data_IF_818402856810
#
_entry.id   IF_818402856810
#
_cell.length_a   1.000
_cell.length_b   1.000
_cell.length_c   1.000
_cell.angle_alpha   90.00
_cell.angle_beta   90.00
_cell.angle_gamma   90.00
#
_symmetry.space_group_name_H-M   'P 1'
#
loop_
_entity.id
_entity.type
_entity.pdbx_description
1 polymer ?
#
# COMPACT_ATOMS: atom_id res chain seq x y z
N UNK A 1 8.73 -22.97 81.63
CA UNK A 1 7.93 -23.34 83.07
C UNK A 1 6.95 -24.15 82.23
N UNK A 2 6.30 -25.41 83.24
CA UNK A 2 5.07 -26.34 82.64
C UNK A 2 5.02 -26.91 81.55
N UNK A 3 5.83 -28.25 81.52
CA UNK A 3 4.91 -29.47 81.37
C UNK A 3 3.83 -29.73 82.17
N UNK A 4 3.19 -30.81 82.19
CA UNK A 4 2.91 -31.80 81.96
C UNK A 4 1.99 -32.58 80.63
N UNK A 5 3.24 -34.59 80.56
CA UNK A 5 1.94 -35.31 80.64
C UNK A 5 0.49 -35.76 80.66
N UNK A 6 -0.12 -36.80 79.89
CA UNK A 6 0.31 -38.20 79.56
C UNK A 6 -1.08 -38.62 78.62
N UNK A 7 -0.94 -39.20 77.95
CA UNK A 7 -2.01 -40.55 77.38
C UNK A 7 -1.92 -40.44 76.04
N UNK A 8 -1.42 -41.69 75.62
CA UNK A 8 -1.59 -42.47 73.79
C UNK A 8 -0.40 -43.44 73.47
N UNK A 9 0.04 -44.07 74.50
CA UNK A 9 0.68 -45.30 74.44
C UNK A 9 0.11 -46.31 73.64
N UNK A 10 0.00 -46.29 72.48
CA UNK A 10 -0.10 -47.69 71.57
C UNK A 10 1.14 -47.86 70.65
N UNK A 11 1.61 -49.04 71.29
CA UNK A 11 2.87 -49.68 70.61
C UNK A 11 2.29 -49.99 69.15
N UNK A 12 4.18 -49.73 69.05
CA UNK A 12 4.97 -50.23 67.40
C UNK A 12 4.51 -52.14 68.03
N UNK A 13 3.42 -52.54 67.47
CA UNK A 13 3.36 -54.04 66.77
C UNK A 13 4.48 -54.26 66.29
N UNK A 14 5.44 -55.01 66.92
CA UNK A 14 6.43 -56.15 65.90
C UNK A 14 5.64 -56.28 64.34
N UNK A 15 6.16 -56.04 63.25
CA UNK A 15 5.73 -57.07 61.96
C UNK A 15 5.77 -58.19 61.96
N UNK A 16 4.82 -58.82 62.66
CA UNK A 16 4.62 -60.36 62.57
C UNK A 16 5.35 -60.35 61.15
N UNK A 17 6.39 -61.24 61.04
CA UNK A 17 6.52 -61.98 59.11
C UNK A 17 4.95 -62.85 59.62
N UNK A 18 4.18 -62.52 58.59
CA UNK A 18 2.96 -63.09 58.03
C UNK A 18 3.36 -64.20 56.76
N UNK A 19 3.46 -65.46 57.08
CA UNK A 19 3.68 -66.76 56.42
C UNK A 19 3.05 -66.27 54.82
N UNK A 20 2.57 -65.25 54.00
CA UNK A 20 1.71 -64.92 52.97
C UNK A 20 2.66 -64.27 51.63
N UNK A 21 3.43 -64.04 52.02
CA UNK A 21 4.21 -63.75 50.90
C UNK A 21 4.85 -65.06 49.47
N UNK A 22 4.84 -65.86 50.54
CA UNK A 22 4.80 -67.21 49.62
C UNK A 22 3.85 -67.96 49.33
N UNK A 23 2.66 -67.64 49.71
CA UNK A 23 1.56 -67.95 49.25
C UNK A 23 1.09 -67.30 47.54
N UNK A 24 1.39 -65.81 47.76
CA UNK A 24 1.24 -64.68 46.60
C UNK A 24 2.29 -65.23 45.47
N UNK A 25 3.72 -65.53 46.04
CA UNK A 25 4.80 -66.20 44.82
C UNK A 25 4.58 -67.74 43.95
N UNK A 26 3.87 -68.52 44.89
CA UNK A 26 3.52 -69.81 44.80
C UNK A 26 1.87 -69.79 44.14
N UNK A 27 0.85 -69.16 44.36
CA UNK A 27 -0.16 -68.26 43.44
C UNK A 27 0.16 -67.82 41.71
N UNK A 28 0.86 -67.67 41.77
CA UNK A 28 1.78 -67.05 40.81
C UNK A 28 2.15 -67.65 40.17
N UNK A 29 3.45 -68.42 40.22
CA UNK A 29 4.40 -70.05 40.02
C UNK A 29 2.77 -70.57 39.08
N UNK A 30 1.65 -70.97 40.10
CA UNK A 30 0.46 -72.08 39.86
C UNK A 30 -0.16 -71.55 38.94
N UNK A 31 -0.87 -70.19 38.33
CA UNK A 31 -0.98 -69.46 37.34
C UNK A 31 -0.07 -69.68 36.09
N UNK A 32 1.37 -69.38 36.48
CA UNK A 32 2.40 -69.13 35.29
C UNK A 32 2.47 -70.98 34.94
N UNK A 33 2.36 -71.96 35.06
CA UNK A 33 2.21 -73.03 35.28
C UNK A 33 1.23 -73.55 34.26
N UNK A 34 -0.02 -73.23 34.96
CA UNK A 34 -1.53 -73.66 34.26
C UNK A 34 -2.32 -73.06 33.91
N UNK A 35 -1.83 -71.71 33.25
CA UNK A 35 -1.96 -70.50 32.03
C UNK A 35 -3.53 -70.92 31.77
N UNK A 36 -3.10 -71.66 30.44
CA UNK A 36 -3.99 -72.36 29.11
C UNK A 36 -5.33 -73.11 30.42
N UNK A 37 -5.21 -74.31 31.12
CA UNK A 37 -5.53 -74.12 32.07
C UNK A 37 -6.96 -73.49 32.72
N UNK A 38 -6.20 -72.50 33.42
CA UNK A 38 -6.99 -71.29 34.05
C UNK A 38 -8.05 -70.53 33.05
N UNK A 39 -7.27 -70.75 31.71
CA UNK A 39 -8.13 -69.83 30.32
C UNK A 39 -9.13 -70.43 30.13
N UNK A 40 -8.95 -71.96 29.80
CA UNK A 40 -10.16 -73.16 29.70
C UNK A 40 -11.46 -72.86 30.46
N UNK A 41 -10.83 -73.40 31.57
CA UNK A 41 -11.64 -72.97 32.89
C UNK A 41 -12.79 -71.96 32.65
N UNK A 42 -11.84 -70.71 33.11
CA UNK A 42 -13.04 -68.99 32.66
C UNK A 42 -13.79 -68.88 31.57
N UNK A 43 -13.05 -69.65 30.74
CA UNK A 43 -13.64 -69.88 28.82
C UNK A 43 -15.47 -70.37 29.47
N UNK A 44 -14.77 -71.95 29.98
CA UNK A 44 -16.05 -72.78 30.25
C UNK A 44 -17.24 -72.21 31.34
N UNK A 45 -16.47 -70.94 31.94
CA UNK A 45 -17.26 -70.83 33.49
C UNK A 45 -18.21 -69.79 32.82
N UNK A 46 -16.86 -68.88 31.96
CA UNK A 46 -18.21 -67.78 30.90
C UNK A 46 -18.94 -68.11 30.15
N UNK A 47 -18.93 -69.27 29.61
CA UNK A 47 -19.97 -69.90 28.98
C UNK A 47 -21.28 -70.55 29.48
N UNK A 48 -20.93 -71.14 30.65
CA UNK A 48 -22.12 -71.82 31.45
C UNK A 48 -22.45 -70.59 31.99
N UNK A 49 -21.68 -69.24 32.44
CA UNK A 49 -22.37 -68.53 33.22
C UNK A 49 -22.55 -66.93 32.76
N UNK A 50 -22.77 -67.09 31.60
CA UNK A 50 -22.54 -65.49 30.48
C UNK A 50 -23.32 -64.79 31.40
N UNK A 51 -24.47 -64.62 31.79
CA UNK A 51 -25.33 -63.86 32.52
C UNK A 51 -25.08 -63.31 33.62
N UNK A 52 -24.19 -64.33 34.52
CA UNK A 52 -23.92 -63.60 35.56
C UNK A 52 -22.28 -62.72 35.73
N UNK A 53 -21.54 -63.02 34.65
CA UNK A 53 -20.76 -62.16 34.39
C UNK A 53 -20.71 -61.18 33.64
N UNK A 54 -21.98 -60.84 32.96
CA UNK A 54 -22.47 -59.44 32.05
C UNK A 54 -23.12 -58.86 33.50
N UNK A 55 -23.70 -59.67 34.42
CA UNK A 55 -23.97 -58.71 35.88
C UNK A 55 -22.90 -58.21 36.62
N UNK A 56 -22.10 -59.27 37.04
CA UNK A 56 -20.63 -58.58 37.59
C UNK A 56 -20.31 -57.25 36.78
N UNK A 57 -19.84 -57.72 36.00
CA UNK A 57 -19.38 -56.24 35.00
C UNK A 57 -20.63 -54.84 35.26
N UNK A 58 -21.62 -55.64 35.32
CA UNK A 58 -22.28 -53.73 35.13
C UNK A 58 -22.43 -53.10 36.61
N UNK A 59 -22.04 -54.45 37.54
CA UNK A 59 -22.34 -53.75 39.05
C UNK A 59 -20.77 -52.65 39.27
N UNK A 60 -19.64 -53.96 39.12
CA UNK A 60 -18.15 -53.25 38.99
C UNK A 60 -18.04 -51.99 37.98
N UNK A 61 -18.64 -51.98 37.03
CA UNK A 61 -18.74 -50.60 36.27
C UNK A 61 -19.86 -49.37 37.26
N UNK A 62 -21.00 -49.67 37.98
CA UNK A 62 -21.52 -48.77 38.62
C UNK A 62 -20.98 -48.90 39.81
N UNK A 63 -19.82 -49.62 40.33
CA UNK A 63 -19.49 -49.23 41.63
C UNK A 63 -17.65 -48.30 41.49
N UNK A 64 -17.78 -48.53 40.40
CA UNK A 64 -16.65 -47.22 39.66
C UNK A 64 -17.06 -46.10 39.47
N UNK A 65 -17.96 -46.13 38.61
CA UNK A 65 -18.54 -44.63 38.51
C UNK A 65 -19.14 -44.22 39.84
N UNK A 66 -19.74 -44.64 40.38
CA UNK A 66 -20.01 -44.23 42.01
C UNK A 66 -18.88 -43.73 42.47
N UNK A 67 -17.55 -44.48 42.37
CA UNK A 67 -16.11 -44.02 43.26
C UNK A 67 -15.80 -42.81 42.66
N UNK A 68 -16.06 -42.45 41.21
CA UNK A 68 -15.64 -41.25 39.87
C UNK A 68 -16.50 -39.97 40.92
N UNK A 69 -17.49 -40.44 41.15
CA UNK A 69 -18.65 -39.24 41.31
C UNK A 69 -18.00 -38.91 42.51
N UNK A 70 -18.21 -39.69 43.81
CA UNK A 70 -17.78 -39.30 45.06
C UNK A 70 -16.42 -38.27 44.65
N UNK A 71 -15.46 -38.78 43.90
CA UNK A 71 -13.88 -38.09 43.86
C UNK A 71 -14.70 -36.75 43.16
N UNK A 72 -15.39 -36.73 42.38
CA UNK A 72 -15.78 -35.54 41.64
C UNK A 72 -16.21 -34.48 42.58
N UNK A 73 -17.26 -34.90 43.29
CA UNK A 73 -18.13 -34.24 44.16
C UNK A 73 -17.09 -34.02 45.18
N UNK A 74 -16.43 -34.72 46.36
CA UNK A 74 -15.41 -34.24 47.02
C UNK A 74 -14.65 -32.81 45.83
N UNK A 75 -13.64 -33.05 45.16
CA UNK A 75 -13.26 -31.81 44.42
C UNK A 75 -14.14 -30.61 44.09
N UNK A 76 -15.61 -31.04 44.34
CA UNK A 76 -16.55 -30.09 43.63
C UNK A 76 -16.39 -29.00 44.94
N UNK A 77 -16.91 -29.74 45.99
CA UNK A 77 -16.69 -29.32 47.60
C UNK A 77 -15.81 -28.79 47.77
N UNK A 78 -14.43 -29.10 47.32
CA UNK A 78 -12.90 -28.50 47.72
C UNK A 78 -12.49 -27.05 46.83
N UNK A 79 -13.35 -26.87 45.59
CA UNK A 79 -13.25 -25.96 45.23
C UNK A 79 -14.14 -25.04 45.19
N UNK A 80 -15.39 -25.12 45.78
CA UNK A 80 -16.17 -24.20 46.44
C UNK A 80 -15.62 -23.91 47.84
N UNK A 81 -15.36 -24.56 48.55
CA UNK A 81 -14.54 -24.13 50.00
C UNK A 81 -13.21 -23.11 49.58
N UNK A 82 -12.91 -23.49 48.59
CA UNK A 82 -11.64 -22.31 48.44
C UNK A 82 -12.02 -21.31 47.51
N UNK A 83 -13.41 -21.20 46.82
CA UNK A 83 -13.78 -20.06 46.37
C UNK A 83 -14.40 -19.17 47.13
N UNK A 84 -15.07 -20.00 48.79
CA UNK A 84 -15.40 -18.94 49.79
C UNK A 84 -14.18 -18.36 50.29
N UNK A 85 -13.66 -18.96 50.88
CA UNK A 85 -12.04 -18.55 51.50
C UNK A 85 -11.42 -17.13 50.79
N UNK A 86 -11.34 -17.72 49.34
CA UNK A 86 -11.11 -16.32 48.44
C UNK A 86 -12.03 -14.90 48.58
N UNK A 87 -13.26 -15.17 48.73
CA UNK A 87 -13.90 -14.33 49.13
C UNK A 87 -14.01 -13.51 50.37
N UNK A 88 -13.86 -13.97 51.30
CA UNK A 88 -13.96 -13.81 52.63
C UNK A 88 -12.69 -13.19 52.97
N UNK A 89 -11.37 -13.50 52.53
CA UNK A 89 -10.27 -13.59 52.72
C UNK A 89 -9.51 -13.18 51.55
N UNK A 90 -9.95 -11.11 50.77
CA UNK A 90 -9.02 -10.87 49.74
C UNK A 90 -7.48 -10.22 50.01
N UNK A 91 -7.50 -10.08 51.59
CA UNK A 91 -6.11 -9.51 52.18
C UNK A 91 -5.09 -10.47 51.89
N UNK A 92 -5.16 -11.41 52.80
CA UNK A 92 -4.47 -12.77 52.64
C UNK A 92 -4.04 -13.41 51.25
N UNK A 93 -5.21 -13.19 49.96
CA UNK A 93 -4.84 -13.60 48.69
C UNK A 93 -4.06 -12.78 47.89
N UNK A 94 -4.12 -11.55 48.42
CA UNK A 94 -3.16 -10.54 48.22
C UNK A 94 -1.32 -10.36 48.47
N UNK A 95 -1.71 -10.51 49.91
CA UNK A 95 -0.50 -11.10 50.15
C UNK A 95 0.35 -12.44 49.92
N UNK A 96 -0.54 -13.88 49.75
CA UNK A 96 0.01 -14.58 49.39
C UNK A 96 0.90 -14.58 47.89
N UNK A 97 -0.50 -14.09 46.72
CA UNK A 97 0.26 -13.59 45.60
C UNK A 97 1.70 -12.84 45.54
N UNK A 98 1.42 -11.57 46.26
CA UNK A 98 2.69 -10.72 46.54
C UNK A 98 3.77 -11.73 46.99
N UNK A 99 4.05 -12.06 47.86
CA UNK A 99 5.18 -13.50 48.21
C UNK A 99 5.18 -14.19 47.20
N UNK A 100 4.29 -14.97 46.40
CA UNK A 100 4.80 -15.76 45.58
C UNK A 100 4.84 -15.13 44.13
N UNK A 101 4.44 -13.94 44.25
CA UNK A 101 5.57 -13.12 43.03
C UNK A 101 6.84 -12.41 42.96
N UNK A 102 7.19 -12.17 44.30
CA UNK A 102 8.50 -12.18 45.03
C UNK A 102 9.45 -13.06 44.94
N UNK A 103 9.22 -14.23 45.77
CA UNK A 103 9.66 -15.31 45.52
C UNK A 103 10.27 -16.06 43.87
N UNK A 104 8.75 -15.70 43.01
CA UNK A 104 9.06 -16.54 42.09
C UNK A 104 9.20 -15.39 40.33
N UNK A 105 9.75 -14.48 41.03
CA UNK A 105 9.95 -12.63 40.05
C UNK A 105 10.64 -13.08 38.68
N UNK A 106 11.38 -13.80 38.37
CA UNK A 106 11.83 -14.69 37.34
C UNK A 106 10.99 -15.30 36.47
N UNK A 107 10.92 -16.54 37.30
CA UNK A 107 9.33 -17.22 36.45
C UNK A 107 8.19 -16.04 35.66
N UNK A 108 7.61 -15.56 36.70
CA UNK A 108 6.84 -14.58 36.04
C UNK A 108 7.00 -13.86 35.09
N UNK A 109 8.75 -13.04 34.91
CA UNK A 109 9.17 -12.61 34.25
C UNK A 109 9.28 -13.35 32.27
N UNK A 110 9.42 -14.49 32.92
CA UNK A 110 10.02 -15.65 32.01
C UNK A 110 8.65 -15.90 30.97
N UNK A 111 7.68 -15.67 32.24
CA UNK A 111 5.96 -15.70 31.46
C UNK A 111 5.99 -15.09 30.63
N UNK A 112 5.98 -13.73 30.89
CA UNK A 112 5.40 -12.53 30.09
C UNK A 112 6.36 -12.30 29.07
N UNK A 113 7.63 -12.84 28.86
CA UNK A 113 8.86 -12.49 27.85
C UNK A 113 8.02 -13.56 26.61
N UNK A 114 7.30 -15.03 27.37
CA UNK A 114 7.45 -15.78 26.33
C UNK A 114 5.62 -14.84 25.84
N UNK A 115 4.88 -14.59 26.78
CA UNK A 115 3.78 -14.15 25.90
C UNK A 115 3.80 -12.72 24.92
N UNK A 116 5.07 -12.51 25.48
CA UNK A 116 5.32 -10.48 24.61
C UNK A 116 6.06 -11.03 23.27
N UNK A 117 7.01 -12.02 23.19
CA UNK A 117 7.40 -12.81 22.29
C UNK A 117 6.37 -13.85 20.97
N UNK A 118 5.60 -14.06 21.43
CA UNK A 118 4.56 -15.17 20.48
C UNK A 118 3.42 -13.86 19.92
N UNK A 119 3.22 -12.80 21.11
CA UNK A 119 1.94 -11.65 20.85
C UNK A 119 2.46 -10.53 20.37
N UNK A 120 3.82 -10.15 20.22
CA UNK A 120 4.56 -9.09 20.14
C UNK A 120 3.68 -7.62 19.13
N UNK A 121 3.17 -8.48 18.01
CA UNK A 121 2.25 -7.89 16.75
C UNK A 121 0.98 -7.10 17.19
N UNK A 122 0.32 -8.26 17.88
CA UNK A 122 -0.90 -7.86 18.75
C UNK A 122 -0.54 -6.77 19.98
N UNK A 123 0.44 -6.99 20.46
CA UNK A 123 0.40 -5.61 21.60
C UNK A 123 0.85 -4.49 21.14
N UNK A 124 1.63 -4.40 20.29
CA UNK A 124 2.25 -3.57 19.70
C UNK A 124 0.74 -2.50 18.72
N UNK A 125 -0.31 -3.45 18.59
CA UNK A 125 -0.94 -3.13 17.57
C UNK A 125 -2.29 -2.33 18.47
N UNK A 126 -2.48 -3.23 19.82
CA UNK A 126 -3.52 -2.49 20.47
C UNK A 126 -2.75 -1.33 21.44
N UNK A 127 -1.57 -1.15 21.72
CA UNK A 127 -0.82 0.21 22.24
C UNK A 127 -0.75 1.18 21.00
N UNK A 128 -0.44 0.63 19.56
CA UNK A 128 -0.75 1.68 19.01
C UNK A 128 -2.42 2.02 18.37
N UNK A 129 -3.27 1.17 18.20
CA UNK A 129 -4.87 1.97 18.57
C UNK A 129 -4.80 2.89 19.63
N UNK A 130 -4.29 2.71 21.13
CA UNK A 130 -4.84 3.20 21.76
C UNK A 130 -4.39 4.98 21.78
N UNK A 131 -2.82 4.31 20.78
CA UNK A 131 -2.41 6.31 20.17
C UNK A 131 -2.90 6.90 19.44
N UNK A 132 -3.70 6.16 18.41
CA UNK A 132 -5.03 6.85 17.22
C UNK A 132 -5.78 7.33 17.97
N UNK A 133 -6.75 6.51 18.71
CA UNK A 133 -8.09 7.10 19.29
C UNK A 133 -8.11 8.34 20.29
N UNK A 134 -6.77 8.99 20.87
CA UNK A 134 -6.11 9.91 21.31
C UNK A 134 -4.96 10.67 21.14
N UNK A 135 -4.76 10.91 20.04
CA UNK A 135 -3.07 11.57 19.52
C UNK A 135 -2.41 12.99 20.82
N UNK A 136 -3.80 13.74 20.84
CA UNK A 136 -3.90 15.01 22.04
C UNK A 136 -3.15 14.36 23.40
N UNK A 137 -3.88 13.13 23.93
CA UNK A 137 -3.24 13.07 25.50
C UNK A 137 -2.66 11.93 25.39
N UNK A 138 -2.64 11.75 24.40
CA UNK A 138 -0.72 11.39 24.29
C UNK A 138 0.35 11.62 24.19
N UNK A 139 0.59 13.20 23.24
CA UNK A 139 1.53 13.92 23.23
C UNK A 139 1.36 14.55 24.70
N UNK A 140 0.79 15.17 25.69
CA UNK A 140 0.16 15.97 26.69
C UNK A 140 1.14 14.64 27.94
N UNK A 141 0.74 13.08 27.88
CA UNK A 141 0.96 12.55 28.97
C UNK A 141 2.50 12.04 28.65
N UNK A 142 3.35 12.15 27.04
CA UNK A 142 4.54 12.22 26.83
C UNK A 142 5.23 13.41 27.24
N UNK A 143 4.61 14.53 27.37
CA UNK A 143 5.24 15.82 27.57
C UNK A 143 5.17 15.70 29.05
N UNK A 144 4.30 15.70 29.99
CA UNK A 144 4.35 15.77 31.75
C UNK A 144 5.20 14.54 32.39
N UNK A 145 5.51 13.26 31.18
CA UNK A 145 6.36 12.40 31.52
C UNK A 145 7.96 13.08 31.51
N UNK A 146 8.28 13.38 30.71
CA UNK A 146 9.11 14.33 29.70
C UNK A 146 9.67 15.16 30.94
N UNK A 147 8.44 16.37 31.67
CA UNK A 147 8.66 17.19 32.57
C UNK A 147 9.07 16.80 33.58
N UNK A 148 8.41 15.60 34.31
CA UNK A 148 8.78 14.98 35.74
C UNK A 148 10.02 13.97 35.36
N UNK A 149 10.61 14.12 34.16
CA UNK A 149 11.73 13.14 33.92
C UNK A 149 13.16 13.45 33.71
N UNK A 150 12.96 15.35 33.76
CA UNK A 150 14.14 16.18 33.41
C UNK A 150 16.01 15.58 33.96
N UNK A 151 15.71 15.22 34.56
CA UNK A 151 16.88 14.66 34.95
C UNK A 151 17.60 13.18 34.85
N UNK A 152 16.58 12.55 34.48
CA UNK A 152 16.66 10.90 33.52
C UNK A 152 16.49 11.06 32.30
N UNK A 153 16.18 11.80 31.69
CA UNK A 153 16.53 12.27 30.34
C UNK A 153 17.94 13.24 29.86
N UNK A 154 18.26 13.67 30.94
CA UNK A 154 19.63 14.31 31.06
C UNK A 154 20.90 13.42 31.46
N UNK A 155 20.51 12.31 32.05
CA UNK A 155 21.39 11.17 32.37
C UNK A 155 21.73 10.90 30.89
N UNK A 156 19.94 10.16 30.30
CA UNK A 156 20.16 9.24 29.16
C UNK A 156 20.99 10.19 28.18
N UNK A 157 21.01 11.39 27.98
CA UNK A 157 22.05 12.27 27.31
C UNK A 157 23.36 11.82 27.30
N UNK A 158 23.64 12.06 28.53
CA UNK A 158 25.28 11.71 29.54
C UNK A 158 25.68 10.44 28.80
N UNK A 159 24.40 9.38 29.03
CA UNK A 159 25.27 7.97 28.90
C UNK A 159 25.00 7.96 27.07
N UNK A 160 24.00 8.63 26.10
CA UNK A 160 24.34 8.44 25.10
C UNK A 160 25.74 8.74 24.63
N UNK A 161 26.04 10.32 25.26
CA UNK A 161 27.59 10.59 24.92
C UNK A 161 28.43 10.21 25.45
N UNK A 162 28.32 9.35 26.66
CA UNK A 162 29.53 8.56 27.51
C UNK A 162 30.53 7.58 26.58
N UNK A 163 30.19 7.03 25.33
CA UNK A 163 30.61 6.51 24.32
C UNK A 163 30.90 7.60 23.23
N UNK A 164 32.67 7.97 22.64
CA UNK A 164 33.00 8.51 22.12
C UNK A 164 32.90 7.84 20.91
N UNK A 165 32.98 7.04 20.61
CA UNK A 165 32.91 6.35 19.03
C UNK A 165 30.88 6.57 18.62
N UNK A 166 30.18 6.15 19.46
CA UNK A 166 29.25 6.17 18.93
C UNK A 166 28.40 7.59 18.95
N UNK A 167 29.13 8.47 19.57
CA UNK A 167 28.50 9.90 19.21
C UNK A 167 29.28 10.99 18.92
N UNK A 168 30.87 10.57 18.28
CA UNK A 168 31.68 11.06 17.04
C UNK A 168 30.74 10.58 15.64
N UNK A 169 30.04 9.15 15.14
CA UNK A 169 28.98 8.91 14.51
C UNK A 169 28.02 9.55 13.93
N UNK A 170 27.02 10.05 15.09
CA UNK A 170 26.15 10.71 14.93
C UNK A 170 26.35 12.16 14.45
N UNK A 171 27.26 12.61 15.25
CA UNK A 171 27.78 13.97 14.84
C UNK A 171 27.98 14.26 13.49
N UNK A 172 29.12 12.64 13.24
CA UNK A 172 29.45 13.09 11.87
C UNK A 172 28.28 12.65 10.65
N UNK A 173 27.37 12.11 10.77
CA UNK A 173 25.76 11.82 10.17
C UNK A 173 25.14 13.39 10.29
N UNK A 174 25.11 13.91 11.35
CA UNK A 174 23.90 15.06 11.46
C UNK A 174 24.96 16.42 10.49
N UNK A 175 26.18 16.43 10.03
CA UNK A 175 27.22 16.73 9.67
C UNK A 175 27.23 17.16 8.42
N UNK A 176 26.80 15.29 7.53
CA UNK A 176 26.52 15.08 6.44
C UNK A 176 24.89 15.59 6.03
N UNK A 177 24.53 15.38 6.65
CA UNK A 177 22.93 15.40 6.78
C UNK A 177 22.94 16.99 5.91
N UNK A 178 23.57 17.81 6.93
CA UNK A 178 23.62 19.53 6.94
C UNK A 178 24.12 19.71 5.02
N UNK A 179 25.46 18.94 5.34
CA UNK A 179 25.91 19.38 3.92
C UNK A 179 24.97 18.80 2.64
N UNK A 180 24.60 18.31 2.65
CA UNK A 180 23.63 17.10 1.82
C UNK A 180 22.52 18.56 1.32
N UNK A 181 22.12 19.17 2.80
CA UNK A 181 20.94 19.46 2.62
C UNK A 181 21.40 21.31 1.84
N UNK A 182 22.45 22.23 2.18
CA UNK A 182 23.26 22.98 1.66
C UNK A 182 23.51 22.24 0.03
N UNK A 183 24.03 21.71 -0.21
CA UNK A 183 24.28 21.03 -2.37
C UNK A 183 22.95 20.78 -2.41
N UNK A 184 21.97 20.13 -1.93
CA UNK A 184 20.92 20.25 -2.92
C UNK A 184 20.36 21.59 -2.85
N UNK A 185 20.15 22.51 -1.66
CA UNK A 185 19.74 24.07 -2.33
C UNK A 185 20.34 24.90 -2.99
N UNK A 186 22.07 24.37 -3.33
CA UNK A 186 22.50 25.50 -3.96
C UNK A 186 22.31 24.86 -5.67
N UNK A 187 21.89 23.24 -5.82
CA UNK A 187 21.71 23.32 -6.54
C UNK A 187 20.26 23.19 -7.37
N UNK A 188 19.54 24.29 -6.81
CA UNK A 188 18.07 24.74 -6.99
C UNK A 188 17.05 23.20 -6.78
N UNK A 189 17.79 22.51 -6.14
CA UNK A 189 16.81 21.21 -5.96
C UNK A 189 15.92 21.64 -4.72
N UNK A 190 14.50 21.20 -4.27
CA UNK A 190 13.92 21.46 -3.55
C UNK A 190 14.29 20.52 -2.04
N UNK A 191 14.93 20.70 -0.99
CA UNK A 191 14.83 20.09 0.20
C UNK A 191 13.94 18.57 0.28
N UNK A 192 14.24 17.40 0.78
CA UNK A 192 13.22 16.21 0.47
C UNK A 192 12.25 16.69 1.23
N UNK A 193 11.02 17.28 1.04
CA UNK A 193 9.70 16.85 1.37
C UNK A 193 9.73 15.69 2.35
N UNK A 194 9.89 15.22 3.00
CA UNK A 194 8.82 14.16 3.79
C UNK A 194 7.94 14.94 4.27
N UNK A 195 7.18 14.42 3.80
CA UNK A 195 5.53 14.54 3.75
C UNK A 195 5.61 14.46 5.39
N UNK A 196 5.45 14.55 6.64
CA UNK A 196 5.55 14.53 7.89
C UNK A 196 3.79 14.17 7.96
N UNK A 197 3.70 13.13 7.55
CA UNK A 197 1.95 12.47 7.82
C UNK A 197 2.71 12.07 9.27
N UNK A 198 2.00 11.73 10.67
CA UNK A 198 1.75 11.73 11.39
C UNK A 198 2.10 9.75 11.75
N UNK A 199 2.31 9.10 12.63
CA UNK A 199 2.61 7.88 12.28
C UNK A 199 1.11 7.24 12.29
N UNK A 200 -0.43 7.71 12.99
CA UNK A 200 -1.37 7.08 12.62
C UNK A 200 -1.87 7.67 11.18
N UNK A 201 -1.68 8.96 10.90
CA UNK A 201 -1.91 8.96 9.15
C UNK A 201 -1.31 7.74 8.28
N UNK A 202 0.19 7.38 8.97
CA UNK A 202 0.66 6.59 7.71
C UNK A 202 -0.03 5.30 7.97
N UNK A 203 -0.46 4.97 8.89
CA UNK A 203 -1.18 3.64 9.33
C UNK A 203 -2.96 3.57 8.85
N UNK A 204 -3.22 4.77 8.95
CA UNK A 204 -4.60 4.96 7.79
C UNK A 204 -4.45 4.87 6.75
N UNK A 205 -3.32 5.45 5.90
CA UNK A 205 -2.81 5.37 4.67
C UNK A 205 -2.75 4.06 4.22
N UNK A 206 -2.05 3.32 4.63
CA UNK A 206 -1.71 1.70 4.32
C UNK A 206 -2.58 0.99 4.36
N UNK A 207 -3.73 0.96 5.88
CA UNK A 207 -5.13 0.41 5.42
C UNK A 207 -5.75 0.75 4.28
N UNK A 208 -6.16 1.96 3.99
CA UNK A 208 -6.92 2.31 2.75
C UNK A 208 -6.24 2.14 1.93
N UNK A 209 -4.87 1.97 1.61
CA UNK A 209 -4.28 1.03 0.45
C UNK A 209 -4.27 -0.28 0.39
N UNK A 210 -4.33 -0.75 1.66
CA UNK A 210 -4.41 -2.17 1.57
C UNK A 210 -5.87 -2.52 1.10
N UNK A 211 -7.07 -1.81 1.07
CA UNK A 211 -8.32 -1.86 1.19
C UNK A 211 -8.64 -1.38 -0.42
N UNK A 212 -7.80 -0.66 -0.78
CA UNK A 212 -7.81 -0.19 -2.54
C UNK A 212 -7.44 -0.98 -3.30
N UNK A 213 -6.04 -2.01 -3.03
CA UNK A 213 -5.77 -2.91 -3.86
C UNK A 213 -5.74 -4.37 -3.50
N UNK A 214 -6.67 -4.34 -2.25
CA UNK A 214 -7.21 -5.81 -2.43
C UNK A 214 -8.88 -6.08 -2.96
N UNK A 215 -8.88 -5.29 -3.14
CA UNK A 215 -10.56 -4.77 -3.54
C UNK A 215 -10.82 -5.62 -5.01
N UNK A 216 -11.40 -6.37 -5.19
CA UNK A 216 -11.65 -8.09 -6.01
C UNK A 216 -12.33 -7.56 -7.04
N UNK A 217 -13.40 -6.33 -7.16
CA UNK A 217 -13.71 -5.70 -8.10
C UNK A 217 -12.91 -4.28 -8.62
N UNK A 218 -11.62 -4.35 -8.33
CA UNK A 218 -10.74 -3.10 -9.13
C UNK A 218 -10.07 -3.52 -10.00
N UNK A 219 -9.42 -4.96 -10.49
CA UNK A 219 -9.33 -5.10 -12.02
C UNK A 219 -10.49 -4.89 -13.07
N UNK A 220 -11.60 -4.99 -12.41
CA UNK A 220 -12.62 -4.84 -13.79
C UNK A 220 -13.36 -3.55 -13.25
N UNK A 221 -13.15 -2.58 -12.58
CA UNK A 221 -13.25 -1.41 -12.41
C UNK A 221 -12.33 -0.43 -13.99
N UNK A 222 -11.07 -0.90 -13.40
CA UNK A 222 -10.36 -0.39 -14.17
C UNK A 222 -10.17 -0.74 -15.37
N UNK A 223 -11.04 -1.52 -15.92
CA UNK A 223 -10.73 -2.25 -17.22
C UNK A 223 -12.08 -1.39 -17.86
N UNK A 224 -13.16 -1.53 -17.31
CA UNK A 224 -14.58 -0.82 -17.59
C UNK A 224 -14.08 0.52 -17.68
N UNK A 225 -13.57 0.98 -16.94
CA UNK A 225 -12.89 2.62 -17.35
C UNK A 225 -12.35 2.81 -18.12
N UNK A 226 -10.95 2.10 -18.21
CA UNK A 226 -10.48 2.57 -19.33
C UNK A 226 -11.11 2.22 -21.04
N UNK A 227 -11.97 1.32 -20.90
CA UNK A 227 -12.43 0.75 -22.20
C UNK A 227 -13.11 2.03 -22.48
N UNK A 228 -13.99 2.33 -21.68
CA UNK A 228 -15.30 3.23 -21.51
C UNK A 228 -14.24 4.94 -21.72
N UNK A 229 -13.47 5.45 -21.98
CA UNK A 229 -12.81 6.70 -21.64
C UNK A 229 -12.39 6.50 -22.91
N UNK A 230 -11.56 5.35 -23.09
CA UNK A 230 -10.98 5.02 -24.75
C UNK A 230 -12.07 5.01 -25.73
N UNK A 231 -13.13 4.26 -25.62
CA UNK A 231 -14.22 4.30 -26.18
C UNK A 231 -15.06 6.19 -27.04
N UNK A 232 -14.86 6.40 -25.95
CA UNK A 232 -15.52 7.76 -25.67
C UNK A 232 -14.35 8.91 -26.27
N UNK A 233 -13.18 8.78 -26.53
CA UNK A 233 -12.37 9.25 -27.12
C UNK A 233 -11.98 8.95 -28.41
N UNK A 234 -12.60 7.74 -28.99
CA UNK A 234 -12.53 7.17 -30.03
C UNK A 234 -13.72 8.15 -30.75
N UNK A 235 -14.93 7.62 -30.23
CA UNK A 235 -15.99 8.44 -30.82
C UNK A 235 -16.01 9.53 -30.73
N UNK A 236 -15.45 10.50 -29.94
CA UNK A 236 -14.98 12.00 -30.34
C UNK A 236 -14.07 12.73 -31.37
N UNK A 237 -13.42 11.78 -31.70
CA UNK A 237 -12.27 12.14 -32.68
C UNK A 237 -12.99 11.61 -33.65
N UNK A 238 -13.64 10.42 -33.79
CA UNK A 238 -14.20 10.23 -35.31
C UNK A 238 -15.48 11.15 -35.57
N UNK A 239 -16.64 11.32 -34.77
CA UNK A 239 -17.55 11.96 -34.83
C UNK A 239 -18.05 13.85 -34.03
N UNK A 240 -16.87 13.88 -33.29
CA UNK A 240 -17.15 15.35 -32.62
C UNK A 240 -17.42 16.79 -33.89
N UNK A 241 -16.86 16.26 -34.48
CA UNK A 241 -17.61 17.43 -35.50
C UNK A 241 -19.17 17.91 -35.92
N UNK A 242 -19.74 15.96 -36.28
CA UNK A 242 -21.08 16.63 -36.66
C UNK A 242 -21.93 16.54 -35.30
N UNK A 243 -21.10 16.03 -34.10
CA UNK A 243 -21.88 15.94 -32.93
C UNK A 243 -21.84 17.35 -32.68
N UNK A 244 -21.27 18.15 -32.79
CA UNK A 244 -20.52 19.68 -32.79
C UNK A 244 -22.28 20.78 -33.68
N UNK A 245 -22.08 20.07 -34.53
CA UNK A 245 -22.80 21.26 -35.45
C UNK A 245 -24.47 20.50 -35.23
N UNK A 246 -24.84 18.90 -34.38
CA UNK A 246 -25.78 18.84 -33.86
C UNK A 246 -26.42 19.65 -32.46
N UNK A 247 -25.17 19.62 -31.94
CA UNK A 247 -25.03 20.84 -31.02
C UNK A 247 -25.73 21.96 -30.55
N UNK A 248 -24.99 22.56 -31.55
CA UNK A 248 -25.01 24.31 -32.26
C UNK A 248 -26.75 24.42 -32.49
N UNK A 249 -27.03 23.83 -33.51
CA UNK A 249 -28.70 23.26 -34.05
C UNK A 249 -29.80 23.48 -32.78
N UNK A 250 -29.13 22.65 -31.58
CA UNK A 250 -29.91 22.34 -30.59
C UNK A 250 -30.08 23.30 -29.19
N UNK A 251 -29.11 23.97 -28.88
CA UNK A 251 -29.07 25.13 -28.48
C UNK A 251 -29.32 26.06 -29.16
N UNK A 252 -29.36 26.74 -30.73
CA UNK A 252 -29.85 27.46 -31.52
C UNK A 252 -31.53 27.79 -31.33
N UNK A 253 -31.94 26.58 -31.00
CA UNK A 253 -33.60 25.73 -31.59
C UNK A 253 -33.87 25.94 -30.10
N UNK A 254 -33.44 26.13 -28.98
CA UNK A 254 -33.33 25.98 -27.43
C UNK A 254 -33.80 27.40 -27.00
N UNK A 255 -32.90 28.39 -27.39
CA UNK A 255 -32.65 29.67 -27.36
C UNK A 255 -33.78 30.29 -27.75
N UNK A 256 -34.18 29.80 -29.03
CA UNK A 256 -35.64 30.51 -30.01
C UNK A 256 -36.47 30.25 -29.13
N UNK A 257 -36.81 29.00 -28.31
CA UNK A 257 -38.10 29.15 -27.68
C UNK A 257 -37.90 29.52 -26.17
N UNK A 258 -36.93 30.22 -25.71
CA UNK A 258 -36.97 30.73 -24.78
C UNK A 258 -36.18 30.00 -23.27
N UNK A 259 -35.63 28.64 -24.01
CA UNK A 259 -35.12 27.90 -22.29
C UNK A 259 -34.28 28.41 -21.84
N UNK A 260 -33.19 27.40 -20.86
CA UNK A 260 -32.42 28.84 -20.52
C UNK A 260 -31.16 27.97 -21.05
N UNK A 261 -30.29 28.80 -21.35
CA UNK A 261 -28.78 28.64 -22.36
C UNK A 261 -28.12 27.12 -21.75
N UNK A 262 -27.31 26.26 -22.45
CA UNK A 262 -26.69 25.39 -21.99
C UNK A 262 -25.75 25.15 -23.11
N UNK A 263 -24.23 24.54 -22.30
CA UNK A 263 -23.04 24.75 -23.35
C UNK A 263 -23.34 23.72 -24.51
N UNK A 264 -23.27 24.11 -25.28
CA UNK A 264 -22.79 23.53 -26.98
C UNK A 264 -21.65 22.16 -26.94
N UNK A 265 -20.92 22.22 -25.87
CA UNK A 265 -19.66 21.31 -25.30
C UNK A 265 -20.27 20.65 -24.54
N UNK A 266 -21.07 20.64 -23.61
CA UNK A 266 -21.66 19.52 -22.28
C UNK A 266 -22.89 19.22 -22.92
N UNK A 267 -23.59 19.64 -24.25
CA UNK A 267 -24.69 18.34 -25.15
C UNK A 267 -23.89 17.94 -25.96
N UNK A 268 -22.68 17.88 -26.36
CA UNK A 268 -21.34 17.10 -27.37
C UNK A 268 -21.46 16.31 -26.41
N UNK A 269 -20.58 16.22 -25.07
CA UNK A 269 -20.12 15.23 -24.44
C UNK A 269 -21.24 14.42 -23.98
N UNK A 270 -22.40 15.13 -23.48
CA UNK A 270 -23.43 14.08 -22.57
C UNK A 270 -24.18 12.85 -24.22
N UNK A 271 -23.80 13.85 -25.21
CA UNK A 271 -24.56 13.03 -26.43
C UNK A 271 -23.37 11.70 -26.33
N UNK A 272 -22.48 12.02 -26.19
CA UNK A 272 -21.35 10.91 -26.94
C UNK A 272 -21.32 10.17 -25.52
N UNK A 273 -21.14 10.40 -24.55
CA UNK A 273 -21.36 9.57 -23.62
C UNK A 273 -22.27 8.65 -23.60
N UNK A 274 -24.33 9.10 -24.36
CA UNK A 274 -25.28 8.05 -24.06
C UNK A 274 -24.83 7.03 -25.57
N UNK A 275 -24.17 7.45 -26.84
CA UNK A 275 -24.07 6.48 -27.53
C UNK A 275 -22.89 5.54 -27.05
N UNK A 276 -21.80 5.68 -26.46
CA UNK A 276 -21.20 5.14 -25.77
C UNK A 276 -21.74 3.67 -25.02
N UNK A 277 -22.04 4.66 -23.72
CA UNK A 277 -23.07 3.92 -22.76
C UNK A 277 -23.81 2.64 -22.93
N UNK A 278 -24.71 3.18 -24.02
CA UNK A 278 -25.70 2.38 -25.37
C UNK A 278 -24.61 1.11 -25.88
N UNK A 279 -23.65 1.42 -25.83
CA UNK A 279 -22.71 0.28 -27.24
C UNK A 279 -22.29 -0.57 -25.68
N UNK A 280 -21.75 -0.25 -24.84
CA UNK A 280 -20.90 -0.65 -23.81
C UNK A 280 -21.96 -1.86 -22.85
N UNK A 281 -22.54 -3.10 -23.28
CA UNK A 281 -23.30 -3.96 -21.79
C UNK A 281 -23.26 -3.77 -21.05
N UNK A 282 -22.13 -3.31 -20.50
CA UNK A 282 -21.57 -3.56 -18.90
C UNK A 282 -20.94 -2.75 -18.47
N UNK A 283 -21.71 -1.04 -17.75
CA UNK A 283 -21.14 -0.08 -17.36
C UNK A 283 -21.41 -0.29 -15.86
N UNK A 284 -21.99 -1.37 -15.47
CA UNK A 284 -22.29 -1.54 -13.99
C UNK A 284 -21.45 -1.23 -12.49
N UNK A 285 -20.08 -0.86 -12.79
CA UNK A 285 -18.86 -0.97 -12.11
C UNK A 285 -18.85 0.78 -12.04
N UNK A 286 -19.35 1.58 -13.01
CA UNK A 286 -18.85 2.64 -13.03
C UNK A 286 -19.72 4.01 -12.29
N UNK A 287 -19.17 4.47 -11.75
CA UNK A 287 -20.00 5.54 -10.87
C UNK A 287 -19.93 7.00 -11.77
N UNK A 288 -21.00 7.95 -11.39
CA UNK A 288 -21.04 8.98 -12.29
C UNK A 288 -19.90 10.12 -11.92
N UNK A 289 -19.18 9.79 -10.77
CA UNK A 289 -17.76 10.28 -10.76
C UNK A 289 -16.66 9.41 -11.96
N UNK A 290 -16.64 8.41 -11.94
CA UNK A 290 -15.69 7.68 -12.87
C UNK A 290 -16.12 8.22 -14.65
N UNK A 291 -17.19 8.64 -14.95
CA UNK A 291 -17.94 8.87 -16.33
C UNK A 291 -17.43 10.58 -16.34
N UNK A 292 -17.42 10.96 -15.16
CA UNK A 292 -16.79 12.44 -15.32
C UNK A 292 -15.43 12.60 -15.71
N UNK A 293 -15.08 11.95 -15.02
CA UNK A 293 -13.20 11.65 -14.87
C UNK A 293 -13.20 11.20 -16.09
N UNK A 294 -13.82 10.21 -16.68
CA UNK A 294 -13.79 9.97 -18.57
C UNK A 294 -13.76 11.06 -18.97
N UNK A 295 -15.22 11.65 -19.47
CA UNK A 295 -15.20 12.94 -20.18
C UNK A 295 -14.03 13.68 -19.86
N UNK A 296 -13.32 14.25 -18.63
CA UNK A 296 -12.56 15.14 -18.64
C UNK A 296 -11.01 14.92 -19.17
N UNK A 297 -10.69 13.53 -19.20
CA UNK A 297 -9.64 12.33 -20.05
C UNK A 297 -9.66 12.72 -21.57
N UNK A 298 -10.92 12.48 -21.89
CA UNK A 298 -11.43 12.79 -22.96
C UNK A 298 -11.13 13.71 -23.43
N UNK A 299 -11.68 15.38 -22.71
CA UNK A 299 -11.74 16.41 -23.43
C UNK A 299 -10.37 16.22 -23.22
N UNK A 300 -8.89 16.61 -22.52
CA UNK A 300 -7.73 16.47 -22.77
C UNK A 300 -7.09 15.90 -23.85
N UNK A 301 -7.60 14.31 -24.03
CA UNK A 301 -7.46 13.99 -25.06
C UNK A 301 -7.58 13.89 -26.53
N UNK A 302 -8.75 14.67 -26.98
CA UNK A 302 -9.59 15.50 -27.90
C UNK A 302 -8.38 16.52 -28.13
N UNK A 303 -8.41 17.40 -27.11
CA UNK A 303 -7.31 18.85 -27.69
C UNK A 303 -5.53 18.43 -27.94
N UNK A 304 -5.50 17.39 -27.16
CA UNK A 304 -4.11 16.89 -28.07
C UNK A 304 -3.95 16.53 -29.14
N UNK A 305 -4.98 15.35 -29.49
CA UNK A 305 -4.95 15.58 -30.94
C UNK A 305 -5.14 16.68 -31.90
N UNK A 306 -6.43 17.44 -31.66
CA UNK A 306 -6.20 18.50 -32.62
C UNK A 306 -5.56 19.28 -32.52
N UNK A 307 -4.49 19.84 -31.29
CA UNK A 307 -3.48 20.24 -31.09
C UNK A 307 -2.32 19.94 -32.23
N UNK A 308 -1.56 18.37 -32.19
CA UNK A 308 -0.99 17.66 -33.01
C UNK A 308 -1.43 17.77 -34.60
N UNK A 309 -2.78 17.62 -35.12
CA UNK A 309 -3.20 18.00 -36.02
C UNK A 309 -3.18 19.40 -36.69
N UNK A 310 -2.81 20.57 -35.80
CA UNK A 310 -2.44 21.82 -36.38
C UNK A 310 -0.81 22.27 -36.65
N UNK A 311 -0.33 21.47 -35.47
CA UNK A 311 1.31 21.17 -35.55
C UNK A 311 1.87 20.64 -36.76
N UNK A 312 1.47 19.54 -37.34
CA UNK A 312 1.42 18.95 -38.14
C UNK A 312 1.08 19.81 -39.65
N UNK A 313 -0.33 19.98 -39.38
CA UNK A 313 -0.61 21.02 -40.51
C UNK A 313 0.02 22.03 -41.06
N UNK A 314 0.52 22.25 -39.77
CA UNK A 314 2.00 23.62 -39.71
C UNK A 314 3.24 23.29 -40.35
N UNK A 315 3.42 22.71 -39.84
CA UNK A 315 5.00 22.42 -39.96
C UNK A 315 4.62 21.92 -41.64
N UNK A 316 3.86 21.06 -41.82
CA UNK A 316 3.48 20.27 -43.19
C UNK A 316 3.28 21.84 -44.37
N UNK A 317 2.20 22.65 -44.18
CA UNK A 317 2.33 24.01 -44.60
C UNK A 317 3.78 24.79 -45.17
N UNK A 318 4.40 25.08 -43.82
CA UNK A 318 5.62 25.37 -44.14
C UNK A 318 6.59 25.15 -45.20
N UNK A 319 6.41 23.51 -45.24
CA UNK A 319 7.78 22.94 -45.78
C UNK A 319 6.88 22.68 -47.36
N UNK A 320 6.15 22.94 -47.53
CA UNK A 320 5.26 23.25 -48.54
C UNK A 320 5.29 24.49 -49.90
N UNK A 321 5.34 25.27 -48.54
CA UNK A 321 5.87 27.00 -49.06
C UNK A 321 6.86 27.63 -48.94
N UNK A 322 7.84 26.76 -48.58
CA UNK A 322 9.00 26.76 -48.74
C UNK A 322 9.59 26.29 -50.16
N UNK A 323 9.18 25.28 -50.19
CA UNK A 323 9.56 24.40 -51.30
C UNK A 323 8.84 25.33 -52.84
N UNK A 324 7.67 25.61 -52.34
CA UNK A 324 6.64 26.83 -53.69
C UNK A 324 7.71 27.91 -53.64
N UNK A 325 8.40 28.51 -52.96
CA UNK A 325 8.42 30.10 -53.06
C UNK A 325 9.89 30.08 -52.84
N UNK A 326 11.25 29.32 -53.07
CA UNK A 326 12.48 29.00 -52.56
C UNK A 326 13.01 30.35 -52.52
N UNK A 327 12.74 30.46 -54.20
CA UNK A 327 14.12 31.46 -55.11
C UNK A 327 13.61 32.69 -54.09
N UNK A 328 12.35 32.96 -54.18
CA UNK A 328 11.69 34.69 -53.39
C UNK A 328 12.66 34.02 -51.90
N UNK A 329 12.36 33.36 -50.98
CA UNK A 329 12.92 33.35 -49.76
C UNK A 329 14.21 33.64 -49.28
N UNK A 330 15.05 32.93 -50.63
CA UNK A 330 16.50 32.84 -50.06
C UNK A 330 17.11 34.50 -50.92
N UNK A 331 16.12 35.17 -51.70
CA UNK A 331 16.72 36.59 -52.03
C UNK A 331 16.27 37.24 -50.55
N UNK A 332 14.89 37.00 -50.07
CA UNK A 332 14.31 38.30 -48.98
C UNK A 332 15.25 37.50 -47.88
N UNK A 333 15.97 36.46 -47.46
CA UNK A 333 17.03 36.15 -46.37
C UNK A 333 18.28 36.82 -46.73
N UNK A 334 18.61 37.17 -47.22
CA UNK A 334 19.78 37.71 -48.08
C UNK A 334 20.06 38.96 -47.72
N UNK A 335 18.68 39.67 -47.87
CA UNK A 335 18.52 40.90 -47.68
C UNK A 335 18.25 41.37 -46.28
N UNK A 336 17.51 40.11 -45.37
CA UNK A 336 17.60 40.54 -43.92
C UNK A 336 18.94 39.90 -43.39
N UNK A 337 19.18 39.65 -43.86
CA UNK A 337 21.05 39.37 -43.13
C UNK A 337 21.30 40.43 -43.51
N UNK A 338 21.72 41.19 -44.76
CA UNK A 338 22.16 42.13 -44.65
C UNK A 338 21.66 43.40 -43.83
N UNK A 339 20.47 43.35 -43.22
CA UNK A 339 19.48 45.00 -42.57
C UNK A 339 20.39 44.35 -41.23
N UNK A 340 20.47 42.89 -40.90
CA UNK A 340 20.69 42.41 -39.47
C UNK A 340 22.15 43.26 -39.31
N UNK A 341 23.61 42.82 -40.30
CA UNK A 341 24.62 43.43 -40.07
C UNK A 341 24.52 45.31 -40.49
N UNK A 342 23.54 45.52 -40.93
CA UNK A 342 23.54 47.25 -40.56
C UNK A 342 23.18 47.59 -39.47
N UNK A 343 22.47 46.90 -38.65
CA UNK A 343 21.88 46.79 -37.12
C UNK A 343 23.24 46.32 -36.07
N UNK A 344 24.16 45.88 -36.51
CA UNK A 344 25.33 45.53 -35.53
C UNK A 344 24.87 43.52 -35.28
N UNK A 345 24.19 43.18 -35.78
CA UNK A 345 23.56 42.23 -35.22
C UNK A 345 24.29 41.02 -36.11
N UNK A 346 24.46 39.91 -35.91
CA UNK A 346 24.85 38.82 -36.24
C UNK A 346 24.06 38.27 -37.58
N UNK A 347 24.54 37.39 -38.00
CA UNK A 347 24.29 36.70 -39.60
C UNK A 347 23.37 36.04 -39.08
N UNK A 348 22.18 35.69 -39.35
CA UNK A 348 22.03 33.98 -39.33
C UNK A 348 21.79 33.16 -39.99
N UNK A 349 21.52 32.11 -40.43
CA UNK A 349 21.61 30.68 -41.51
C UNK A 349 20.22 31.14 -42.38
N UNK A 350 21.07 30.94 -43.57
CA UNK A 350 19.67 31.34 -44.87
C UNK A 350 18.29 30.55 -44.60
N UNK A 351 18.52 29.41 -44.03
CA UNK A 351 17.76 28.22 -44.31
C UNK A 351 16.57 28.05 -43.03
N UNK A 352 17.10 29.18 -41.66
CA UNK A 352 16.87 29.62 -40.53
C UNK A 352 15.59 30.73 -40.91
N UNK A 353 16.14 31.47 -41.74
CA UNK A 353 15.49 32.93 -42.15
C UNK A 353 14.55 32.44 -43.08
N UNK A 354 14.81 31.75 -44.01
CA UNK A 354 13.49 30.83 -45.13
C UNK A 354 11.97 30.15 -44.15
N UNK A 355 12.82 29.40 -43.20
CA UNK A 355 11.71 28.98 -42.90
C UNK A 355 10.44 30.23 -41.90
N UNK A 356 11.69 31.05 -41.15
CA UNK A 356 10.69 32.25 -40.63
C UNK A 356 9.87 33.00 -41.33
N UNK A 357 10.64 33.23 -42.87
CA UNK A 357 9.86 34.22 -43.56
C UNK A 357 8.20 33.27 -44.01
N UNK A 358 8.55 31.66 -43.99
CA UNK A 358 7.61 30.85 -44.71
C UNK A 358 6.66 30.79 -43.85
N UNK A 359 6.94 30.60 -42.54
CA UNK A 359 6.23 30.55 -41.18
C UNK A 359 4.98 31.85 -41.08
N UNK A 360 5.57 32.77 -41.44
CA UNK A 360 4.75 34.04 -41.16
C UNK A 360 3.70 34.12 -42.31
N UNK A 361 3.86 33.52 -43.22
CA UNK A 361 2.80 33.45 -44.61
C UNK A 361 2.10 32.18 -44.42
N UNK A 362 2.28 31.08 -43.97
CA UNK A 362 1.29 29.90 -43.51
C UNK A 362 0.68 30.20 -41.94
N UNK A 363 1.57 30.71 -41.15
CA UNK A 363 0.21 31.20 -40.06
C UNK A 363 -0.96 31.70 -40.06
N UNK A 364 -1.45 32.67 -40.83
CA UNK A 364 -2.65 33.44 -41.68
C UNK A 364 -2.77 31.91 -41.87
N UNK A 365 -2.74 30.99 -42.97
CA UNK A 365 -3.73 29.68 -43.65
C UNK A 365 -4.13 29.16 -42.62
N UNK A 366 -3.34 28.68 -42.05
CA UNK A 366 -3.49 27.31 -41.09
C UNK A 366 -3.74 27.86 -39.68
N UNK A 367 -4.98 26.45 -39.46
CA UNK A 367 -5.54 26.75 -38.12
C UNK A 367 -4.56 26.64 -37.14
N UNK A 368 -4.13 27.51 -36.43
CA UNK A 368 -2.95 27.55 -34.90
C UNK A 368 -3.47 27.92 -33.74
N UNK A 369 -4.50 28.18 -33.57
CA UNK A 369 -5.35 28.81 -32.49
C UNK A 369 -5.10 27.65 -30.91
N UNK A 370 -5.17 26.50 -31.19
CA UNK A 370 -4.15 25.90 -30.13
C UNK A 370 -2.66 25.24 -29.94
N UNK A 371 -2.05 26.20 -31.06
CA UNK A 371 -1.22 25.78 -30.32
C UNK A 371 0.01 27.13 -29.82
N UNK A 372 0.82 26.59 -28.96
CA UNK A 372 1.94 27.47 -28.09
C UNK A 372 2.80 28.30 -28.83
N UNK A 373 3.52 29.37 -28.33
CA UNK A 373 4.93 29.39 -28.90
C UNK A 373 5.78 28.81 -29.00
N UNK A 374 5.83 27.88 -27.89
CA UNK A 374 6.72 26.92 -28.04
C UNK A 374 6.28 25.67 -29.25
N UNK A 375 5.65 25.24 -29.41
CA UNK A 375 5.02 24.61 -30.57
C UNK A 375 5.38 25.05 -31.98
N UNK A 376 5.18 26.78 -32.32
CA UNK A 376 5.55 27.26 -33.65
C UNK A 376 7.12 27.04 -33.42
N UNK A 377 8.33 27.41 -32.28
CA UNK A 377 9.37 27.05 -32.18
C UNK A 377 9.70 25.39 -32.68
N UNK A 378 9.04 24.73 -32.40
CA UNK A 378 9.63 23.21 -32.53
C UNK A 378 8.67 23.09 -33.63
N UNK A 379 8.03 23.40 -34.52
CA UNK A 379 7.51 23.34 -35.73
C UNK A 379 8.80 24.01 -36.73
N UNK A 380 9.27 25.03 -36.83
CA UNK A 380 9.78 25.66 -37.69
C UNK A 380 11.63 24.70 -36.92
N UNK A 381 11.58 24.26 -35.78
CA UNK A 381 12.84 23.48 -36.07
C UNK A 381 13.02 22.32 -36.94
N UNK A 382 11.61 21.84 -36.75
CA UNK A 382 11.55 20.29 -37.58
C UNK A 382 10.87 20.94 -39.16
N UNK A 383 10.37 21.71 -39.52
CA UNK A 383 10.50 22.44 -41.00
C UNK A 383 12.36 22.90 -41.79
N UNK A 384 12.74 23.59 -40.30
CA UNK A 384 14.21 23.55 -40.85
C UNK A 384 14.80 21.65 -41.48
N UNK A 385 15.00 21.68 -40.12
CA UNK A 385 15.30 19.93 -40.48
C UNK A 385 15.02 19.34 -41.73
N UNK A 386 13.86 19.28 -42.13
CA UNK A 386 13.33 18.75 -43.26
C UNK A 386 13.68 20.03 -44.67
N UNK A 387 13.76 21.19 -44.48
CA UNK A 387 14.30 21.62 -45.73
C UNK A 387 15.55 21.55 -46.10
N UNK A 388 16.69 21.27 -44.97
CA UNK A 388 17.86 21.51 -45.12
C UNK A 388 18.22 20.39 -45.73
N UNK A 389 17.46 19.00 -45.88
CA UNK A 389 17.65 18.40 -46.71
C UNK A 389 17.45 17.96 -48.34
N UNK A 390 16.39 19.43 -48.44
CA UNK A 390 16.60 19.68 -49.37
C UNK A 390 17.04 20.93 -50.72
N UNK A 391 17.92 21.50 -49.55
CA UNK A 391 18.99 22.58 -49.63
C UNK A 391 20.05 22.03 -50.11
N UNK A 392 20.52 20.81 -49.11
CA UNK A 392 21.81 20.24 -49.49
C UNK A 392 21.39 19.08 -51.11
N UNK A 393 19.97 18.76 -51.42
CA UNK A 393 20.27 17.98 -52.57
C UNK A 393 20.52 18.68 -54.02
N UNK A 394 20.01 20.32 -53.72
CA UNK A 394 19.90 21.00 -55.04
C UNK A 394 21.66 21.47 -55.04
N UNK A 395 22.27 21.19 -54.37
CA UNK A 395 23.52 22.21 -54.40
C UNK A 395 24.93 21.10 -55.50
N UNK A 396 24.87 19.82 -55.22
CA UNK A 396 25.10 18.65 -56.05
C UNK A 396 25.47 18.46 -57.18
N UNK A 397 24.78 19.50 -57.85
CA UNK A 397 24.76 19.26 -59.39
C UNK A 397 24.88 20.98 -60.21
N UNK A 398 25.85 21.94 -59.38
CA UNK A 398 26.00 23.11 -60.09
C UNK A 398 27.31 23.41 -59.75
N UNK A 399 28.55 22.44 -59.36
CA UNK A 399 29.52 22.78 -59.58
C UNK A 399 30.96 21.60 -60.01
N UNK A 400 30.40 21.43 -61.39
CA UNK A 400 31.56 21.06 -62.11
C UNK A 400 32.15 21.77 -63.75
N UNK A 401 31.58 23.18 -63.78
CA UNK A 401 31.92 23.48 -65.02
C UNK A 401 32.45 24.70 -64.93
N UNK A 402 33.52 25.30 -64.16
CA UNK A 402 34.29 26.49 -64.76
C UNK A 402 35.71 26.19 -64.03
N UNK A 403 36.58 24.81 -64.73
CA UNK A 403 38.08 25.25 -64.79
C UNK A 403 38.31 25.42 -66.13
N UNK A 404 38.26 26.53 -66.63
CA UNK A 404 39.69 26.80 -67.42
C UNK A 404 40.60 26.60 -67.26
N UNK A 405 41.57 26.35 -67.82
CA UNK A 405 42.89 26.53 -68.09
C UNK A 405 43.71 27.91 -68.15
N UNK A 406 44.44 28.39 -67.46
CA UNK A 406 45.53 29.40 -68.50
C UNK A 406 46.04 29.42 -69.55
N UNK A 407 45.79 29.57 -70.90
CA UNK A 407 46.61 29.51 -71.90
C UNK A 407 47.33 31.59 -72.26
N UNK A 408 48.80 31.43 -71.99
CA UNK A 408 49.18 32.47 -72.61
C UNK A 408 49.79 33.59 -70.82
#
# INVERSE_FOLDING_TARGET
MNDPSEEGAAAQKSRTEHPFVDEAEKRQQYVAANRDRIRDMNRLWRSQHLDRARELNRDSMRRAAARRHREAEVRSRGRERAKRWRVEHPERRREYQQRWVAENREKVREYYNRYYEAHRAEVNARAAARRDVDPERTKQITRQWAERNKERRAELQRNRRSDPEIYRSELEANAAARRLKRSLSRAGLPPKRTHVATAAERRANEREAYSYFNDPSRPEHLRQFTVFAESLTEQMLKNGARMREFAEAYVSSRERVGLPPVSVEDIVYARAVEIVAERMRRVDFLTSRDVAAAVRATKAGVRREERQRQFDGLVKGVIAEVHRYRGRYVVASTMENQARVQRGKPRASVEKLVVQLAMQEVVERVPTGLLTIEDAHSAARVATLRSGVVFRSGQGRAVDRTHLPPLG
#
